data_IF_818007528074
#
_entry.id   IF_818007528074
#
_cell.length_a   1.000
_cell.length_b   1.000
_cell.length_c   1.000
_cell.angle_alpha   90.00
_cell.angle_beta   90.00
_cell.angle_gamma   90.00
#
_symmetry.space_group_name_H-M   'P 1'
#
loop_
_entity.id
_entity.type
_entity.pdbx_description
1 polymer ?
#
# COMPACT_ATOMS: atom_id res chain seq x y z
N UNK A 1 0.13 38.07 31.44
CA UNK A 1 0.83 38.88 30.01
C UNK A 1 2.39 38.14 30.06
N UNK A 2 3.07 38.66 30.41
CA UNK A 2 4.60 38.25 30.54
C UNK A 2 4.70 36.55 30.03
N UNK A 3 4.09 35.78 30.42
CA UNK A 3 4.40 34.77 30.73
C UNK A 3 4.20 33.69 29.50
N UNK A 4 3.10 34.45 28.67
CA UNK A 4 2.36 34.49 27.19
C UNK A 4 3.85 34.63 26.64
N UNK A 5 3.95 35.99 26.86
CA UNK A 5 4.65 36.53 25.54
C UNK A 5 6.55 35.63 25.74
N UNK A 6 6.80 35.29 26.41
CA UNK A 6 7.96 34.08 26.45
C UNK A 6 7.84 33.03 26.14
N UNK A 7 6.69 32.25 26.56
CA UNK A 7 6.10 31.21 25.70
C UNK A 7 6.09 31.25 23.69
N UNK A 8 5.77 32.31 23.71
CA UNK A 8 5.34 33.01 21.90
C UNK A 8 7.17 32.68 21.51
N UNK A 9 7.81 33.46 21.94
CA UNK A 9 9.21 33.55 21.67
C UNK A 9 10.15 31.97 21.95
N UNK A 10 9.87 31.45 22.65
CA UNK A 10 10.61 30.05 22.79
C UNK A 10 9.82 29.47 21.40
N UNK A 11 8.57 29.07 20.99
CA UNK A 11 7.95 28.89 19.85
C UNK A 11 8.61 29.51 18.43
N UNK A 12 8.85 30.83 18.51
CA UNK A 12 9.46 31.55 17.06
C UNK A 12 11.23 30.99 17.27
N UNK A 13 11.37 30.41 18.48
CA UNK A 13 13.06 30.14 18.29
C UNK A 13 13.26 28.58 17.72
N UNK A 14 11.82 28.02 17.83
CA UNK A 14 11.31 26.12 17.86
C UNK A 14 11.66 26.54 16.39
N UNK A 15 10.62 27.01 15.73
CA UNK A 15 10.36 27.64 14.48
C UNK A 15 11.75 27.64 13.47
N UNK A 16 12.32 28.48 13.37
CA UNK A 16 13.98 28.92 13.10
C UNK A 16 14.61 27.88 13.42
N UNK A 17 14.85 26.80 14.47
CA UNK A 17 15.60 25.96 14.28
C UNK A 17 15.20 24.59 13.61
N UNK A 18 13.96 24.91 13.37
CA UNK A 18 13.21 23.58 12.41
C UNK A 18 13.80 24.07 10.85
N UNK A 19 14.01 25.29 10.66
CA UNK A 19 13.43 26.09 9.21
C UNK A 19 15.36 25.69 8.79
N UNK A 20 16.40 25.97 10.06
CA UNK A 20 17.77 25.87 9.22
C UNK A 20 17.58 24.54 9.06
N UNK A 21 17.48 23.39 10.09
CA UNK A 21 17.45 22.20 9.91
C UNK A 21 17.09 21.39 8.35
N UNK A 22 15.58 22.48 7.76
CA UNK A 22 15.16 21.85 6.80
C UNK A 22 16.19 22.07 5.33
N UNK A 23 16.30 23.38 5.64
CA UNK A 23 17.26 23.83 4.88
C UNK A 23 18.80 23.53 4.67
N UNK A 24 19.35 22.73 5.91
CA UNK A 24 20.29 21.58 5.58
C UNK A 24 20.21 20.41 5.11
N UNK A 25 19.49 19.74 5.50
CA UNK A 25 18.75 18.33 4.51
C UNK A 25 18.47 18.84 3.03
N UNK A 26 17.67 20.08 2.74
CA UNK A 26 17.58 20.27 1.48
C UNK A 26 19.09 20.43 0.93
N UNK A 27 19.94 20.96 1.21
CA UNK A 27 21.41 21.15 0.50
C UNK A 27 21.73 19.90 0.55
N UNK A 28 21.74 18.75 1.32
CA UNK A 28 22.47 17.91 1.54
C UNK A 28 21.53 17.20 0.31
N UNK A 29 20.40 16.75 -0.07
CA UNK A 29 19.42 16.20 -0.82
C UNK A 29 20.13 17.02 -2.89
N UNK A 30 19.82 18.17 -2.73
CA UNK A 30 20.69 18.64 -3.83
C UNK A 30 21.93 18.05 -4.43
N UNK A 31 22.84 18.23 -3.05
CA UNK A 31 24.46 17.52 -3.78
C UNK A 31 24.48 16.48 -3.96
N UNK A 32 23.69 15.25 -3.99
CA UNK A 32 23.35 13.76 -4.45
C UNK A 32 23.44 14.08 -6.09
N UNK A 33 24.36 12.94 -6.38
CA UNK A 33 24.95 12.47 -7.88
C UNK A 33 23.70 11.84 -8.42
N UNK A 34 23.70 10.63 -7.71
CA UNK A 34 22.62 9.39 -7.87
C UNK A 34 21.02 10.29 -7.80
N UNK A 35 20.79 9.98 -8.92
CA UNK A 35 19.19 10.25 -9.50
C UNK A 35 18.14 9.63 -8.45
N UNK A 36 17.89 8.44 -8.17
CA UNK A 36 17.24 7.71 -7.77
C UNK A 36 17.21 8.34 -6.12
N UNK A 37 18.61 8.22 -4.95
CA UNK A 37 19.02 8.74 -4.24
C UNK A 37 17.92 10.46 -3.92
N UNK A 38 18.46 10.99 -4.99
CA UNK A 38 17.72 12.37 -5.25
C UNK A 38 16.15 12.64 -4.81
N UNK A 39 15.93 11.68 -5.88
CA UNK A 39 13.91 11.75 -5.59
C UNK A 39 13.51 11.37 -4.70
N UNK A 40 14.23 9.96 -4.00
CA UNK A 40 14.26 9.14 -2.44
C UNK A 40 14.06 11.19 -1.86
N UNK A 41 15.69 11.46 -1.46
CA UNK A 41 15.52 12.72 -0.67
C UNK A 41 14.67 13.57 -1.03
N UNK A 42 14.38 14.12 -2.01
CA UNK A 42 13.28 15.10 -2.35
C UNK A 42 11.41 14.60 -1.24
N UNK A 43 11.60 13.28 -1.83
CA UNK A 43 10.02 12.44 -1.10
C UNK A 43 10.12 12.64 0.02
N UNK A 44 11.17 12.58 0.68
CA UNK A 44 11.79 12.58 2.42
C UNK A 44 11.47 14.17 3.59
N UNK A 45 12.16 15.15 1.96
CA UNK A 45 11.50 16.35 2.62
C UNK A 45 10.14 16.87 2.67
N UNK A 46 9.82 16.15 1.12
CA UNK A 46 7.89 15.91 1.11
C UNK A 46 7.27 15.83 2.16
N UNK A 47 7.79 14.52 2.65
CA UNK A 47 6.72 13.82 3.87
C UNK A 47 6.97 14.55 5.36
N UNK A 48 8.42 14.97 5.62
CA UNK A 48 8.99 16.17 6.91
C UNK A 48 8.23 17.38 6.53
N UNK A 49 8.03 18.09 5.41
CA UNK A 49 7.27 19.58 5.61
C UNK A 49 5.98 19.63 4.82
N UNK A 50 5.63 19.12 4.23
CA UNK A 50 3.98 18.59 3.69
C UNK A 50 4.66 19.97 2.50
N UNK A 51 5.76 20.79 1.93
CA UNK A 51 6.30 21.81 1.02
C UNK A 51 5.92 20.85 -0.80
N UNK A 52 4.91 20.99 -1.49
CA UNK A 52 4.69 20.39 -2.81
C UNK A 52 5.72 20.67 -3.47
N UNK A 53 6.44 21.18 -3.39
CA UNK A 53 7.79 21.68 -4.45
C UNK A 53 8.63 20.48 -3.85
N UNK A 54 8.65 20.01 -3.22
CA UNK A 54 9.92 19.16 -2.82
C UNK A 54 9.49 18.21 -4.01
N UNK A 55 7.80 17.17 -3.59
CA UNK A 55 7.39 16.39 -5.10
C UNK A 55 7.54 17.29 -6.21
N UNK A 56 7.07 18.06 -6.26
CA UNK A 56 7.16 18.35 -8.13
C UNK A 56 8.71 18.26 -8.77
N UNK A 57 9.71 18.48 -7.99
CA UNK A 57 11.04 18.47 -7.94
C UNK A 57 11.33 16.74 -8.03
N UNK A 58 10.99 15.87 -7.06
CA UNK A 58 11.12 14.50 -7.33
C UNK A 58 10.39 13.93 -8.43
N UNK A 59 8.94 15.08 -9.18
CA UNK A 59 8.37 14.37 -10.38
C UNK A 59 9.20 14.49 -11.39
N UNK A 60 9.92 16.14 -11.57
CA UNK A 60 10.18 16.61 -12.58
C UNK A 60 11.68 15.92 -13.30
N UNK A 61 11.93 15.11 -11.77
CA UNK A 61 13.74 14.62 -12.30
C UNK A 61 13.03 13.14 -12.45
N UNK A 62 12.34 12.58 -12.51
CA UNK A 62 12.31 11.00 -12.94
C UNK A 62 12.09 11.02 -14.39
N UNK A 63 12.88 9.70 -14.57
CA UNK A 63 12.87 9.68 -16.34
C UNK A 63 12.83 8.36 -16.47
N UNK A 64 12.69 7.79 -15.58
CA UNK A 64 12.39 5.77 -15.94
C UNK A 64 10.62 5.50 -14.98
N UNK A 65 10.05 4.46 -15.76
CA UNK A 65 9.47 3.85 -14.78
C UNK A 65 9.98 3.07 -13.44
N UNK A 66 10.44 3.26 -12.74
CA UNK A 66 11.11 2.61 -11.78
C UNK A 66 11.31 4.10 -11.17
N UNK A 67 11.54 5.49 -10.94
CA UNK A 67 11.75 6.70 -10.69
C UNK A 67 10.22 6.63 -10.22
N UNK A 68 8.95 6.44 -10.98
CA UNK A 68 7.76 7.21 -10.82
C UNK A 68 7.09 5.69 -10.13
N UNK A 69 7.42 4.59 -10.45
CA UNK A 69 7.19 3.87 -9.43
C UNK A 69 7.09 3.76 -7.91
N UNK A 70 9.18 4.40 -7.91
CA UNK A 70 9.55 4.99 -6.17
C UNK A 70 8.39 6.01 -5.61
N UNK A 71 8.23 6.80 -6.54
CA UNK A 71 7.60 8.20 -6.27
C UNK A 71 6.16 7.50 -5.84
N UNK A 72 5.47 6.66 -6.43
CA UNK A 72 3.70 5.86 -5.66
C UNK A 72 4.24 5.25 -4.95
N UNK A 73 5.00 4.60 -4.61
CA UNK A 73 5.38 3.87 -3.43
C UNK A 73 5.84 4.76 -2.40
N UNK A 74 6.73 5.21 -2.20
CA UNK A 74 7.27 6.37 -0.88
C UNK A 74 6.43 7.47 -0.97
N UNK A 75 5.82 8.45 -1.58
CA UNK A 75 4.81 9.01 -1.10
C UNK A 75 4.00 8.85 -0.25
N UNK A 76 4.07 9.32 0.52
CA UNK A 76 2.24 9.53 1.45
C UNK A 76 0.95 9.71 0.98
N UNK A 77 0.81 10.54 -0.40
CA UNK A 77 -0.22 11.10 -0.97
C UNK A 77 -0.33 9.66 -1.99
N UNK A 78 -1.58 9.74 -2.23
CA UNK A 78 -1.89 8.56 -3.18
C UNK A 78 -1.52 9.47 -4.32
N UNK A 79 -1.03 9.27 -5.15
CA UNK A 79 -0.61 10.01 -6.79
C UNK A 79 -1.45 8.91 -8.23
N UNK A 80 -2.27 8.72 -8.49
CA UNK A 80 -2.89 8.08 -9.59
C UNK A 80 -2.37 8.55 -10.87
N UNK A 81 -2.23 10.02 -10.66
CA UNK A 81 -1.66 10.25 -12.36
C UNK A 81 -0.22 10.16 -12.44
N UNK A 82 0.69 9.93 -11.14
CA UNK A 82 2.13 9.28 -11.76
C UNK A 82 1.71 7.99 -11.76
N UNK A 83 1.57 7.06 -11.33
CA UNK A 83 1.14 6.08 -11.94
C UNK A 83 0.27 5.46 -13.43
N UNK A 84 -0.29 7.05 -13.78
CA UNK A 84 -0.33 6.87 -15.69
C UNK A 84 0.76 7.04 -16.32
N UNK A 85 1.65 8.25 -15.80
CA UNK A 85 3.16 8.19 -16.86
C UNK A 85 3.74 6.90 -16.89
N UNK A 86 3.52 5.66 -16.32
CA UNK A 86 4.73 4.59 -16.17
C UNK A 86 4.15 3.76 -17.60
N UNK A 87 4.88 3.33 -18.60
CA UNK A 87 4.81 3.15 -19.58
C UNK A 87 4.61 1.54 -19.41
N UNK A 88 5.47 0.82 -18.65
CA UNK A 88 5.33 -0.64 -19.09
C UNK A 88 4.02 -1.05 -17.54
N UNK A 89 3.35 -2.04 -18.55
CA UNK A 89 2.21 -2.39 -17.90
C UNK A 89 1.87 -3.16 -17.09
N UNK A 90 3.23 -3.78 -16.61
CA UNK A 90 3.78 -4.89 -15.29
C UNK A 90 3.61 -3.75 -14.17
N UNK A 91 5.26 -2.89 -14.44
CA UNK A 91 4.78 -1.86 -13.56
C UNK A 91 3.58 -0.67 -13.09
N UNK A 92 2.81 -0.42 -14.17
CA UNK A 92 1.84 0.45 -13.92
C UNK A 92 0.94 -0.90 -13.14
N UNK A 93 0.71 -2.21 -13.18
CA UNK A 93 -0.15 -2.71 -12.58
C UNK A 93 0.24 -2.52 -10.85
N UNK A 94 1.70 -3.12 -10.81
CA UNK A 94 2.26 -2.71 -9.16
C UNK A 94 2.07 -1.30 -8.70
N UNK A 95 1.99 -0.28 -9.04
CA UNK A 95 1.83 1.04 -9.05
C UNK A 95 0.15 1.44 -8.67
N UNK A 96 -0.33 0.95 -9.22
CA UNK A 96 -2.08 1.06 -8.85
C UNK A 96 -2.06 -0.36 -7.74
N UNK A 97 -1.21 -1.48 -7.57
CA UNK A 97 -1.50 -2.21 -6.55
C UNK A 97 -0.97 -1.45 -5.10
N UNK A 98 -0.10 -0.52 -4.99
CA UNK A 98 0.23 0.26 -4.38
C UNK A 98 -0.52 1.30 -3.61
N UNK A 99 -1.50 1.91 -4.59
CA UNK A 99 -2.38 2.94 -4.34
C UNK A 99 -3.70 2.63 -4.22
N UNK A 100 -4.21 1.11 -4.45
CA UNK A 100 -4.93 0.46 -3.75
C UNK A 100 -5.14 -0.14 -2.70
N UNK A 101 -3.36 -0.72 -2.30
CA UNK A 101 -3.20 -1.28 -0.62
C UNK A 101 -2.69 0.39 0.44
N UNK A 102 -2.84 1.26 -0.21
CA UNK A 102 -2.76 2.52 1.00
C UNK A 102 -3.95 2.84 1.06
N UNK A 103 -4.69 3.14 -0.04
CA UNK A 103 -5.75 4.27 -0.30
C UNK A 103 -7.03 3.16 0.54
N UNK A 104 -7.05 2.07 -0.05
CA UNK A 104 -7.86 1.44 -0.15
C UNK A 104 -9.60 1.76 -1.10
N UNK A 105 -9.17 2.37 -1.78
CA UNK A 105 -9.91 2.65 -3.20
C UNK A 105 -10.37 1.65 -3.46
N UNK A 106 -11.52 1.29 -3.84
CA UNK A 106 -11.58 -0.24 -4.66
C UNK A 106 -11.71 0.37 -5.88
N UNK A 107 -12.58 1.67 -6.36
CA UNK A 107 -12.04 2.07 -7.84
C UNK A 107 -11.12 1.35 -8.97
N UNK A 108 -9.82 1.85 -8.12
CA UNK A 108 -8.51 1.92 -8.44
C UNK A 108 -8.57 0.13 -8.89
N UNK A 109 -9.72 -0.88 -8.64
CA UNK A 109 -9.00 -2.58 -9.51
C UNK A 109 -9.40 -2.63 -10.92
N UNK A 110 -10.06 -1.38 -11.23
CA UNK A 110 -10.12 -1.27 -12.61
C UNK A 110 -9.17 -0.86 -13.83
N UNK A 111 -8.18 -0.43 -12.89
CA UNK A 111 -6.96 -0.06 -13.15
C UNK A 111 -5.94 -1.14 -13.19
N UNK A 112 -5.93 -2.22 -12.75
CA UNK A 112 -4.94 -3.56 -12.09
C UNK A 112 -5.63 -4.50 -13.32
N UNK A 113 -5.15 -4.90 -14.30
CA UNK A 113 -5.62 -5.71 -15.28
C UNK A 113 -5.06 -6.63 -14.74
N UNK A 114 -3.76 -6.89 -14.28
CA UNK A 114 -2.93 -8.40 -13.76
C UNK A 114 -4.08 -8.93 -12.96
N UNK A 115 -4.49 -10.05 -12.71
CA UNK A 115 -5.59 -10.92 -12.07
C UNK A 115 -4.88 -11.31 -10.70
N UNK A 116 -3.89 -11.65 -10.74
CA UNK A 116 -2.88 -12.44 -9.85
C UNK A 116 -2.20 -11.29 -8.85
N UNK A 117 -1.92 -9.79 -9.55
CA UNK A 117 -1.72 -8.75 -8.51
C UNK A 117 -2.66 -8.24 -8.06
N UNK A 118 -3.37 -8.11 -8.65
CA UNK A 118 -4.98 -7.89 -8.19
C UNK A 118 -6.03 -8.40 -7.47
N UNK A 119 -5.74 -9.86 -7.59
CA UNK A 119 -5.67 -11.02 -6.51
C UNK A 119 -5.60 -10.85 -5.08
N UNK A 120 -3.42 -10.60 -5.01
CA UNK A 120 -2.70 -10.14 -4.35
C UNK A 120 -3.37 -8.99 -3.06
N UNK A 121 -3.23 -8.17 -3.90
CA UNK A 121 -3.12 -6.31 -3.28
C UNK A 121 -4.93 -6.77 -2.58
N UNK A 122 -5.80 -7.12 -3.38
CA UNK A 122 -7.47 -7.21 -2.67
C UNK A 122 -7.26 -8.50 -1.30
N UNK A 123 -6.36 -9.08 -1.52
CA UNK A 123 -6.22 -9.97 -0.29
C UNK A 123 -5.88 -9.03 0.99
N UNK A 124 -4.60 -8.20 0.79
CA UNK A 124 -3.95 -7.37 1.56
C UNK A 124 -5.05 -6.53 2.19
N UNK A 125 -5.65 -5.83 1.39
CA UNK A 125 -6.87 -5.06 1.41
C UNK A 125 -7.94 -5.31 2.48
N UNK A 126 -8.21 -6.80 2.17
CA UNK A 126 -9.07 -7.24 3.18
C UNK A 126 -8.86 -7.46 4.40
N UNK A 127 -7.49 -8.22 4.52
CA UNK A 127 -7.08 -8.24 5.74
C UNK A 127 -6.97 -6.94 6.67
N UNK A 128 -6.52 -5.84 6.48
CA UNK A 128 -6.75 -4.39 6.93
C UNK A 128 -7.90 -3.90 7.40
N UNK A 129 -9.02 -4.84 6.43
CA UNK A 129 -10.20 -3.62 6.70
C UNK A 129 -10.89 -4.71 8.18
N UNK A 130 -12.15 -4.41 8.70
CA UNK A 130 -12.85 -4.50 9.96
C UNK A 130 -14.25 -5.22 9.03
N UNK A 131 -15.06 -6.53 9.55
CA UNK A 131 -15.88 -6.96 9.39
C UNK A 131 -17.04 -6.16 9.67
N UNK A 132 -17.98 -5.97 8.33
CA UNK A 132 -18.39 -6.87 7.39
C UNK A 132 -17.83 -6.55 5.80
N UNK A 133 -16.92 -5.51 6.08
CA UNK A 133 -16.09 -5.34 4.47
C UNK A 133 -15.21 -5.85 4.15
N UNK A 134 -13.80 -6.74 4.94
CA UNK A 134 -13.20 -7.32 4.98
C UNK A 134 -14.01 -8.95 3.94
N UNK A 135 -14.94 -9.09 4.73
CA UNK A 135 -15.45 -10.21 3.89
C UNK A 135 -15.82 -10.07 2.17
N UNK A 136 -16.67 -8.51 2.07
CA UNK A 136 -16.75 -8.12 0.92
C UNK A 136 -15.71 -7.88 0.33
N UNK A 137 -15.00 -7.42 0.60
CA UNK A 137 -13.48 -7.31 -0.17
C UNK A 137 -13.23 -8.80 -0.85
N UNK A 138 -13.05 -9.84 -0.06
CA UNK A 138 -12.85 -11.47 0.05
C UNK A 138 -13.43 -11.73 -0.97
N UNK A 139 -14.51 -11.73 -1.13
CA UNK A 139 -15.67 -11.81 -1.86
C UNK A 139 -15.34 -11.43 -3.51
N UNK A 140 -14.61 -10.29 -3.50
CA UNK A 140 -13.99 -9.52 -4.79
C UNK A 140 -12.79 -9.98 -5.41
N UNK A 141 -12.21 -11.05 -4.78
CA UNK A 141 -10.92 -11.64 -5.28
C UNK A 141 -11.22 -12.07 -6.30
N UNK A 142 -10.76 -11.98 -7.64
CA UNK A 142 -11.03 -12.19 -8.70
C UNK A 142 -10.06 -14.10 -9.27
N UNK A 143 -8.70 -14.23 -8.79
CA UNK A 143 -8.70 -15.31 -8.32
C UNK A 143 -8.76 -16.32 -7.30
N UNK A 144 -9.38 -17.56 -7.87
CA UNK A 144 -9.71 -18.22 -6.78
C UNK A 144 -8.76 -19.04 -5.98
N UNK A 145 -8.08 -19.48 -6.34
CA UNK A 145 -6.31 -19.76 -4.54
C UNK A 145 -6.64 -18.41 -4.19
N UNK A 146 -6.15 -17.00 -3.93
CA UNK A 146 -6.37 -16.15 -3.69
C UNK A 146 -7.51 -15.85 -2.65
N UNK A 147 -8.79 -15.86 -3.01
CA UNK A 147 -9.63 -15.76 -2.73
C UNK A 147 -9.76 -16.83 -2.00
N UNK A 148 -9.72 -18.04 -1.74
CA UNK A 148 -10.08 -18.89 -0.88
C UNK A 148 -9.11 -18.97 0.67
N UNK A 149 -7.85 -18.30 0.50
CA UNK A 149 -6.56 -18.06 1.13
C UNK A 149 -7.78 -17.37 2.48
N UNK A 150 -7.92 -15.89 1.13
CA UNK A 150 -8.66 -14.81 2.05
C UNK A 150 -10.04 -15.25 2.95
N UNK A 151 -10.64 -16.01 2.43
CA UNK A 151 -11.93 -16.49 2.92
C UNK A 151 -11.28 -17.60 4.13
N UNK A 152 -10.42 -18.31 4.32
CA UNK A 152 -10.10 -18.86 5.13
C UNK A 152 -9.02 -18.32 6.14
N UNK A 153 -8.44 -17.21 6.26
CA UNK A 153 -7.46 -15.94 7.40
C UNK A 153 -8.82 -15.35 7.85
N UNK A 154 -10.17 -15.04 7.02
CA UNK A 154 -10.81 -13.92 7.49
C UNK A 154 -11.75 -14.93 8.27
N UNK A 155 -12.64 -15.90 7.93
CA UNK A 155 -12.86 -17.18 9.32
C UNK A 155 -12.01 -17.44 10.26
N UNK A 156 -10.65 -17.34 10.65
CA UNK A 156 -10.15 -17.66 11.76
C UNK A 156 -10.37 -16.00 12.13
N UNK A 157 -9.98 -15.29 12.17
CA UNK A 157 -9.64 -14.04 12.17
C UNK A 157 -11.19 -13.22 12.90
N UNK A 158 -12.51 -13.86 12.24
CA UNK A 158 -13.43 -12.98 12.92
C UNK A 158 -14.35 -14.17 13.75
N UNK A 159 -13.80 -15.53 13.42
CA UNK A 159 -14.42 -16.40 13.79
C UNK A 159 -16.23 -16.87 13.45
N UNK A 160 -16.13 -16.67 12.30
CA UNK A 160 -17.08 -16.95 11.00
C UNK A 160 -17.30 -18.33 10.36
N UNK A 161 -18.17 -18.86 10.77
CA UNK A 161 -18.27 -20.01 9.46
C UNK A 161 -18.46 -19.67 8.09
N UNK A 162 -17.83 -20.13 7.29
CA UNK A 162 -17.25 -19.53 5.77
C UNK A 162 -16.87 -20.78 4.68
N UNK A 163 -17.01 -22.03 5.58
CA UNK A 163 -16.89 -23.57 4.83
C UNK A 163 -17.62 -23.66 4.02
N UNK A 164 -18.47 -23.48 3.32
CA UNK A 164 -19.05 -23.49 2.16
C UNK A 164 -18.73 -22.71 1.08
N UNK A 165 -17.84 -21.69 1.24
CA UNK A 165 -17.45 -20.57 0.51
C UNK A 165 -16.56 -20.69 -0.13
N UNK A 166 -15.30 -21.23 1.41
CA UNK A 166 -13.98 -21.43 0.85
C UNK A 166 -13.89 -23.14 -0.18
N UNK A 167 -15.22 -23.79 0.14
CA UNK A 167 -15.12 -24.82 -0.79
C UNK A 167 -14.93 -24.56 -1.54
N UNK A 168 -16.20 -23.88 -2.31
CA UNK A 168 -16.22 -23.78 -3.74
C UNK A 168 -15.23 -22.86 -4.26
N UNK A 169 -14.59 -21.99 -3.59
CA UNK A 169 -13.55 -21.37 -4.33
C UNK A 169 -12.48 -22.10 -4.50
N UNK A 170 -12.25 -23.26 -3.50
CA UNK A 170 -10.96 -24.15 -4.00
C UNK A 170 -11.51 -25.11 -5.02
N UNK A 171 -12.48 -25.65 -5.22
CA UNK A 171 -13.02 -26.38 -6.55
C UNK A 171 -12.64 -25.46 -7.63
N UNK A 172 -12.98 -24.42 -7.85
CA UNK A 172 -12.58 -23.08 -9.07
C UNK A 172 -10.94 -23.15 -9.14
N UNK A 173 -10.06 -23.45 -8.11
CA UNK A 173 -8.59 -23.16 -8.85
C UNK A 173 -8.40 -24.93 -9.58
N UNK A 174 -7.79 -24.28 -10.52
CA UNK A 174 -7.63 -25.10 -11.90
C UNK A 174 -6.09 -25.78 -11.90
N UNK A 175 -5.25 -25.10 -11.43
CA UNK A 175 -4.26 -25.98 -10.73
C UNK A 175 -4.13 -26.85 -9.69
N UNK A 176 -4.00 -28.60 -10.26
CA UNK A 176 -4.41 -29.47 -8.99
C UNK A 176 -3.59 -29.66 -7.57
N UNK A 177 -2.51 -29.10 -7.70
CA UNK A 177 -1.31 -28.88 -6.84
C UNK A 177 -1.32 -28.08 -5.66
N UNK A 178 -2.18 -26.90 -6.61
CA UNK A 178 -2.58 -25.29 -5.55
C UNK A 178 -3.86 -25.91 -4.64
N UNK A 179 -4.83 -26.59 -5.53
CA UNK A 179 -5.74 -27.38 -4.76
C UNK A 179 -6.02 -27.81 -3.92
N UNK A 180 -4.92 -28.78 -4.39
CA UNK A 180 -4.67 -29.97 -3.22
C UNK A 180 -4.06 -29.42 -2.07
N UNK A 181 -3.19 -28.28 -1.93
CA UNK A 181 -2.94 -27.62 -0.67
C UNK A 181 -3.71 -27.06 0.16
N UNK A 182 -4.55 -26.23 -0.86
CA UNK A 182 -5.87 -25.52 0.26
C UNK A 182 -6.46 -26.51 0.51
N UNK A 183 -6.70 -27.82 -0.20
CA UNK A 183 -7.59 -28.50 0.97
C UNK A 183 -7.09 -29.18 2.08
N UNK A 184 -5.80 -29.74 1.79
CA UNK A 184 -4.85 -30.10 3.23
C UNK A 184 -4.95 -29.18 4.02
N UNK A 185 -4.99 -27.69 3.64
CA UNK A 185 -4.70 -26.20 4.63
C UNK A 185 -6.43 -26.12 5.22
N UNK A 186 -7.71 -26.59 4.58
CA UNK A 186 -8.70 -26.56 5.09
C UNK A 186 -8.98 -27.18 5.93
N UNK A 187 -8.47 -29.04 5.84
CA UNK A 187 -8.63 -30.22 7.14
C UNK A 187 -7.89 -29.50 7.90
N UNK A 188 -6.41 -29.02 8.26
CA UNK A 188 -6.27 -28.52 8.82
C UNK A 188 -6.35 -27.83 9.98
N UNK A 189 -7.67 -26.11 9.46
CA UNK A 189 -8.06 -25.63 10.33
C UNK A 189 -8.98 -25.95 10.92
N UNK A 190 -10.16 -27.09 10.07
CA UNK A 190 -10.96 -28.14 11.16
C UNK A 190 -10.52 -28.53 12.71
N UNK A 191 -8.91 -28.99 12.31
CA UNK A 191 -8.94 -29.92 13.10
C UNK A 191 -7.74 -29.20 14.27
N UNK A 192 -7.68 -27.95 14.10
CA UNK A 192 -7.28 -27.69 15.28
C UNK A 192 -7.80 -27.01 16.21
N UNK A 193 -7.74 -27.03 17.39
CA UNK A 193 -9.11 -27.44 18.80
C UNK A 193 -8.92 -25.42 18.81
N UNK A 194 -10.41 -25.16 18.62
CA UNK A 194 -10.86 -23.99 19.00
C UNK A 194 -10.76 -23.37 19.99
N UNK A 195 -9.75 -22.63 20.68
CA UNK A 195 -9.35 -22.21 21.91
C UNK A 195 -10.39 -21.27 22.64
N UNK A 196 -11.55 -21.66 23.15
CA UNK A 196 -12.49 -21.27 23.73
C UNK A 196 -11.91 -20.13 24.93
#
# INVERSE_FOLDING_TARGET
MERKLRNLQLAEKVEKIAEKDVNLAEKVVRSFEDREAKIFGFLTLFKLTRNPEYLKDAVEMAETDEDYLMIVERSEEALPEIAEMIESSYRKNLAYCVLLEKTGDLNLTTKISDVRLLSASLKRVAMKRHYPESLRVARMIPDPYYRALALMELGEKERIDLKDEIAEAVKQVDNAAMRRRLEEKMKKNINSPKQL
#
